data_IF_103530472918
#
_entry.id   IF_103530472918
#
_cell.length_a   1.000
_cell.length_b   1.000
_cell.length_c   1.000
_cell.angle_alpha   90.00
_cell.angle_beta   90.00
_cell.angle_gamma   90.00
#
_symmetry.space_group_name_H-M   'P 1'
#
loop_
_entity.id
_entity.type
_entity.pdbx_description
1 polymer ?
#
# COMPACT_ATOMS: atom_id res chain seq x y z
N UNK A 1 15.47 16.02 -12.20
CA UNK A 1 15.47 17.57 -11.67
C UNK A 1 15.91 18.03 -10.03
N UNK A 2 15.92 19.27 -10.36
CA UNK A 2 16.54 19.77 -9.58
C UNK A 2 15.83 21.28 -8.58
N UNK A 3 16.26 20.79 -7.06
CA UNK A 3 15.72 21.75 -6.06
C UNK A 3 16.46 22.60 -6.09
N UNK A 4 16.08 23.87 -5.62
CA UNK A 4 16.76 24.94 -5.02
C UNK A 4 16.48 25.83 -4.17
N UNK A 5 16.59 25.66 -3.11
CA UNK A 5 16.21 26.22 -2.15
C UNK A 5 16.63 28.00 -1.32
N UNK A 6 16.17 28.78 -1.93
CA UNK A 6 17.13 30.08 -1.26
C UNK A 6 16.07 30.83 0.13
N UNK A 7 17.13 31.12 1.14
CA UNK A 7 17.18 31.55 2.28
C UNK A 7 17.00 33.42 2.18
N UNK A 8 16.05 33.69 2.35
CA UNK A 8 15.88 35.17 2.31
C UNK A 8 16.35 35.66 3.49
N UNK A 9 17.03 37.13 3.37
CA UNK A 9 17.70 37.72 4.96
C UNK A 9 16.59 37.60 6.35
N UNK A 10 14.87 37.75 5.60
CA UNK A 10 14.06 37.68 6.77
C UNK A 10 13.98 36.48 7.45
N UNK A 11 14.29 35.06 7.11
CA UNK A 11 14.43 34.17 7.59
C UNK A 11 13.57 33.15 6.46
N UNK A 12 13.08 33.92 5.52
CA UNK A 12 11.97 33.00 4.69
C UNK A 12 12.80 31.74 4.32
N UNK A 13 12.26 30.81 3.95
CA UNK A 13 12.74 29.89 2.86
C UNK A 13 11.83 30.10 1.60
N UNK A 14 12.20 29.91 0.04
CA UNK A 14 11.46 29.38 -1.31
C UNK A 14 12.22 28.49 -1.71
N UNK A 15 11.26 27.09 -1.62
CA UNK A 15 11.88 25.88 -3.01
C UNK A 15 11.88 26.28 -4.16
N UNK A 16 12.52 26.31 -5.18
CA UNK A 16 12.12 26.38 -6.65
C UNK A 16 12.31 25.06 -7.29
N UNK A 17 11.51 24.41 -7.83
CA UNK A 17 11.97 22.84 -8.50
C UNK A 17 11.82 23.57 -9.90
N UNK A 18 12.57 22.69 -10.55
CA UNK A 18 12.54 22.70 -12.00
C UNK A 18 13.16 21.15 -12.81
N UNK A 19 12.90 20.76 -14.13
CA UNK A 19 13.12 19.45 -14.41
C UNK A 19 13.85 19.94 -15.65
N UNK A 20 14.66 19.03 -16.19
CA UNK A 20 14.99 19.33 -17.60
C UNK A 20 14.52 18.24 -18.74
N UNK A 21 13.92 19.22 -19.82
CA UNK A 21 13.05 18.04 -20.92
C UNK A 21 13.58 18.99 -21.62
N UNK A 22 14.33 17.35 -22.55
CA UNK A 22 15.29 17.75 -23.44
C UNK A 22 16.70 18.80 -23.58
N UNK A 23 16.43 19.37 -24.32
CA UNK A 23 17.80 20.94 -23.72
C UNK A 23 17.17 21.75 -22.87
N UNK A 24 15.75 21.99 -22.07
CA UNK A 24 15.53 23.37 -21.61
C UNK A 24 15.39 22.83 -20.25
N UNK A 25 15.28 23.66 -19.32
CA UNK A 25 14.71 23.44 -18.03
C UNK A 25 12.94 24.38 -17.79
N UNK A 26 12.30 23.55 -17.65
CA UNK A 26 11.01 23.68 -17.70
C UNK A 26 10.72 23.83 -15.58
N UNK A 27 9.82 25.10 -15.70
CA UNK A 27 9.75 25.27 -14.01
C UNK A 27 8.76 24.43 -13.43
N UNK A 28 8.99 23.71 -12.32
CA UNK A 28 7.67 22.54 -11.70
C UNK A 28 7.90 21.17 -11.80
N UNK A 29 7.53 20.42 -11.62
CA UNK A 29 7.50 18.97 -11.57
C UNK A 29 6.53 18.01 -12.01
N UNK A 30 5.69 18.88 -12.86
CA UNK A 30 4.13 18.32 -13.21
C UNK A 30 4.46 17.26 -14.27
N UNK A 31 4.05 16.00 -13.92
CA UNK A 31 4.23 14.93 -14.61
C UNK A 31 5.86 14.06 -14.36
N UNK A 32 6.42 14.48 -13.36
CA UNK A 32 7.92 13.99 -12.79
C UNK A 32 7.66 12.78 -11.61
N UNK A 33 8.02 11.81 -11.61
CA UNK A 33 7.98 10.67 -10.70
C UNK A 33 8.79 11.59 -9.94
N UNK A 34 8.50 11.71 -8.28
CA UNK A 34 9.24 11.86 -7.31
C UNK A 34 9.97 10.36 -6.19
N UNK A 35 11.27 10.51 -6.93
CA UNK A 35 12.04 9.58 -6.17
C UNK A 35 12.97 10.56 -5.47
N UNK A 36 13.66 9.61 -4.03
CA UNK A 36 14.08 9.41 -3.40
C UNK A 36 15.57 10.86 -3.89
N UNK A 37 16.42 11.34 -2.75
CA UNK A 37 17.51 12.10 -3.52
C UNK A 37 18.51 10.60 -3.10
N UNK A 38 19.74 10.93 -4.03
CA UNK A 38 20.66 10.05 -3.57
C UNK A 38 20.85 8.15 -4.37
N UNK A 39 19.10 8.56 -4.84
CA UNK A 39 18.53 6.66 -5.10
C UNK A 39 19.70 5.79 -5.65
N UNK A 40 20.80 5.86 -6.52
CA UNK A 40 21.27 4.96 -7.01
C UNK A 40 22.55 4.49 -6.37
N UNK A 41 22.97 5.01 -5.16
CA UNK A 41 23.68 4.44 -3.71
C UNK A 41 22.51 4.43 -2.60
N UNK A 42 21.39 4.48 -2.57
CA UNK A 42 20.22 4.08 -1.84
C UNK A 42 20.22 2.67 -1.60
N UNK A 43 19.97 2.43 -3.49
CA UNK A 43 19.57 1.40 -3.65
C UNK A 43 20.76 0.07 -4.23
N UNK A 44 21.64 0.51 -4.32
CA UNK A 44 23.16 -0.55 -4.15
C UNK A 44 23.31 -0.56 -2.54
N UNK A 45 23.19 0.01 -1.57
CA UNK A 45 23.05 0.33 0.01
C UNK A 45 21.90 -0.60 0.41
N UNK A 46 21.08 -1.01 -0.14
CA UNK A 46 20.03 -2.22 0.38
C UNK A 46 20.56 -3.13 -0.74
N UNK A 47 20.83 -3.03 -1.45
CA UNK A 47 21.22 -4.64 -2.10
C UNK A 47 22.32 -5.34 -1.29
N UNK A 48 23.39 -4.48 -0.38
CA UNK A 48 24.35 -5.22 0.46
C UNK A 48 23.81 -5.16 1.89
N UNK A 49 22.34 -4.92 1.95
CA UNK A 49 21.69 -4.83 3.38
C UNK A 49 22.42 -4.26 4.55
N UNK A 50 22.63 -2.99 3.62
CA UNK A 50 23.51 -1.87 4.64
C UNK A 50 22.43 -0.89 5.04
N UNK A 51 22.55 -0.10 6.39
CA UNK A 51 21.97 0.63 7.11
C UNK A 51 21.79 2.01 5.77
N UNK A 52 20.42 2.82 6.00
CA UNK A 52 20.10 4.26 4.95
C UNK A 52 19.88 4.96 6.34
N UNK A 53 20.51 6.26 6.38
CA UNK A 53 20.03 7.29 7.00
C UNK A 53 19.07 7.84 6.08
N UNK A 54 18.02 8.17 6.75
CA UNK A 54 16.37 9.02 6.50
C UNK A 54 16.72 10.55 7.15
N UNK A 55 17.04 11.77 6.50
CA UNK A 55 17.43 12.92 7.05
C UNK A 55 16.17 13.92 6.47
N UNK A 56 15.47 15.36 6.94
CA UNK A 56 14.31 16.04 6.14
C UNK A 56 15.41 17.00 5.02
N UNK A 57 16.68 17.07 5.22
CA UNK A 57 16.87 17.98 3.73
C UNK A 57 18.24 17.22 3.07
N UNK A 58 18.35 17.55 2.13
CA UNK A 58 19.25 17.48 1.16
C UNK A 58 20.89 17.96 1.40
N UNK A 59 20.63 18.82 2.19
CA UNK A 59 22.15 19.28 2.73
C UNK A 59 22.15 18.09 3.96
N UNK A 60 21.75 17.74 4.44
CA UNK A 60 21.89 17.48 5.75
C UNK A 60 22.36 15.72 4.92
N UNK A 61 21.53 15.09 3.86
CA UNK A 61 21.84 13.88 3.56
C UNK A 61 23.56 14.00 2.86
N UNK A 62 23.51 15.13 2.06
CA UNK A 62 25.27 15.45 1.64
C UNK A 62 26.28 15.41 2.62
N UNK A 63 26.08 15.80 3.82
CA UNK A 63 26.64 16.14 4.70
C UNK A 63 27.17 14.74 5.38
N UNK A 64 25.97 13.61 5.18
CA UNK A 64 26.41 12.19 5.78
C UNK A 64 26.86 11.66 5.14
N UNK A 65 26.74 11.71 3.47
CA UNK A 65 27.48 10.81 2.65
C UNK A 65 28.59 11.55 2.18
N UNK A 66 28.85 12.71 2.56
CA UNK A 66 30.85 12.70 2.72
C UNK A 66 31.34 12.16 4.16
N UNK A 67 30.69 11.78 5.11
CA UNK A 67 31.20 10.97 5.96
C UNK A 67 31.29 9.65 5.67
N UNK A 68 30.65 9.33 4.90
CA UNK A 68 30.57 7.59 4.13
C UNK A 68 29.10 6.94 4.95
N UNK A 69 28.08 7.70 5.96
CA UNK A 69 26.98 7.70 5.81
C UNK A 69 25.84 7.57 4.69
N UNK A 70 25.40 6.19 3.97
CA UNK A 70 24.77 6.46 3.06
C UNK A 70 23.21 6.80 3.41
N UNK A 71 22.81 8.33 2.96
CA UNK A 71 21.81 9.16 3.27
C UNK A 71 20.92 9.38 2.05
N UNK A 72 19.40 9.62 2.77
CA UNK A 72 18.33 10.19 1.76
C UNK A 72 17.73 11.12 2.59
N UNK A 73 16.45 11.82 1.29
CA UNK A 73 15.52 12.63 2.10
C UNK A 73 14.74 12.30 0.65
N UNK A 74 13.42 12.64 0.96
CA UNK A 74 12.00 13.21 0.13
C UNK A 74 12.62 14.38 -0.85
N UNK A 75 12.27 14.85 -1.73
CA UNK A 75 12.22 16.25 -2.57
C UNK A 75 10.94 16.70 -2.04
N UNK A 76 11.55 18.55 -2.04
CA UNK A 76 10.74 19.24 -1.56
C UNK A 76 10.42 19.19 0.61
N UNK A 77 11.10 17.97 1.22
CA UNK A 77 11.54 18.07 2.55
C UNK A 77 10.34 17.42 3.30
N UNK A 78 10.10 18.27 4.75
CA UNK A 78 9.33 17.70 5.54
C UNK A 78 7.55 17.46 5.29
N UNK A 79 7.11 16.49 5.52
CA UNK A 79 5.70 16.11 4.98
C UNK A 79 5.09 16.34 3.47
N UNK A 80 6.70 16.16 2.59
CA UNK A 80 6.29 15.81 1.03
C UNK A 80 6.80 14.37 1.09
N UNK A 81 6.75 13.44 1.88
CA UNK A 81 6.92 11.68 1.57
C UNK A 81 5.82 11.42 1.02
N UNK A 82 5.78 10.08 0.21
CA UNK A 82 5.22 9.65 -0.49
C UNK A 82 5.21 8.05 -0.27
N UNK A 83 4.37 7.09 -0.09
CA UNK A 83 4.77 5.84 -0.12
C UNK A 83 5.56 4.97 -1.44
N UNK A 84 5.70 5.32 -2.20
CA UNK A 84 6.46 5.12 -3.50
C UNK A 84 7.35 5.53 -3.48
N UNK A 85 8.01 6.15 -2.33
CA UNK A 85 9.39 6.49 -2.00
C UNK A 85 10.05 5.56 -1.05
N UNK A 86 8.70 4.58 -0.10
CA UNK A 86 8.99 3.85 0.59
C UNK A 86 9.02 2.40 0.29
N UNK A 87 8.45 2.03 -0.82
CA UNK A 87 8.84 0.83 -1.49
C UNK A 87 9.85 0.89 -2.21
N UNK A 88 10.87 1.67 -2.46
CA UNK A 88 12.50 1.75 -2.72
C UNK A 88 13.48 1.04 -1.47
N UNK A 89 13.00 0.78 -0.44
CA UNK A 89 13.52 0.83 0.61
C UNK A 89 13.30 -0.45 1.71
N UNK A 90 12.34 -1.32 0.68
CA UNK A 90 11.98 -2.52 0.89
C UNK A 90 12.89 -3.51 1.26
N UNK A 91 13.20 -4.47 2.39
CA UNK A 91 13.32 -5.23 2.86
C UNK A 91 14.97 -4.17 3.67
N UNK A 92 15.34 -2.96 3.40
CA UNK A 92 15.97 -2.23 3.96
C UNK A 92 16.42 -2.33 5.43
N UNK A 93 17.61 -1.24 6.11
CA UNK A 93 17.65 -1.05 7.42
C UNK A 93 17.71 0.25 7.31
N UNK A 94 16.67 0.98 8.20
CA UNK A 94 16.69 2.58 7.85
C UNK A 94 16.75 3.12 9.21
N UNK A 95 17.57 4.19 9.54
CA UNK A 95 17.37 5.28 10.63
C UNK A 95 17.08 6.63 9.90
N UNK A 96 15.87 6.85 10.88
CA UNK A 96 15.59 8.20 10.62
C UNK A 96 15.95 9.64 11.29
N UNK A 97 16.64 10.45 10.88
CA UNK A 97 17.36 11.14 12.23
C UNK A 97 16.21 12.90 11.63
N UNK A 98 15.28 12.89 12.57
CA UNK A 98 14.38 14.14 12.22
C UNK A 98 15.31 15.83 12.77
N UNK A 99 15.09 16.43 12.05
CA UNK A 99 15.55 18.12 13.41
C UNK A 99 14.56 18.29 14.35
N UNK A 100 15.44 18.48 14.56
CA UNK A 100 15.25 18.90 16.96
C UNK A 100 13.61 19.65 16.36
N UNK A 101 12.85 19.65 15.97
CA UNK A 101 11.56 20.49 16.42
C UNK A 101 10.51 19.41 16.18
N UNK A 102 9.35 20.38 16.54
CA UNK A 102 7.69 19.80 16.75
C UNK A 102 7.67 19.02 15.20
N UNK A 103 7.72 19.76 14.15
CA UNK A 103 7.75 19.28 12.68
C UNK A 103 8.09 18.00 12.47
N UNK A 104 9.18 18.09 12.63
CA UNK A 104 10.72 16.85 12.22
C UNK A 104 10.19 15.86 13.22
N UNK A 105 9.71 16.13 14.43
CA UNK A 105 8.92 14.89 15.13
C UNK A 105 7.87 14.23 14.28
N UNK A 106 6.70 15.27 13.97
CA UNK A 106 5.84 14.61 13.33
C UNK A 106 6.02 13.90 11.97
N UNK A 107 7.54 14.58 11.18
CA UNK A 107 7.69 13.73 10.16
C UNK A 107 8.27 12.70 9.89
N UNK A 108 9.40 12.26 11.10
CA UNK A 108 9.57 11.22 11.40
C UNK A 108 8.51 9.88 11.93
N UNK A 109 7.79 10.09 12.34
CA UNK A 109 6.70 9.39 12.86
C UNK A 109 6.13 8.94 11.45
N UNK A 110 5.72 9.71 10.90
CA UNK A 110 5.03 9.58 9.50
C UNK A 110 5.55 8.68 8.27
N UNK A 111 6.99 9.21 8.43
CA UNK A 111 7.92 8.22 7.44
C UNK A 111 8.24 6.90 8.31
N UNK A 112 8.29 6.70 9.75
CA UNK A 112 8.53 5.60 9.95
C UNK A 112 7.48 4.18 9.84
N UNK A 113 6.19 5.22 9.69
CA UNK A 113 4.91 4.23 9.67
C UNK A 113 4.78 3.81 8.02
N UNK A 114 5.36 4.43 7.03
CA UNK A 114 4.84 4.55 5.61
C UNK A 114 6.28 3.22 5.47
N UNK A 115 7.66 3.02 5.91
CA UNK A 115 8.77 2.42 6.17
C UNK A 115 8.34 0.97 6.59
N UNK A 116 7.68 0.95 7.57
CA UNK A 116 7.27 -0.23 8.18
C UNK A 116 5.65 -0.90 7.08
N UNK A 117 5.25 -0.08 6.39
CA UNK A 117 3.94 -0.67 5.39
C UNK A 117 4.84 -1.21 4.59
N UNK A 118 5.90 -0.06 3.59
CA UNK A 118 6.64 -0.72 2.68
C UNK A 118 7.39 -2.38 2.82
N UNK A 119 7.44 -2.96 4.34
CA UNK A 119 8.28 -3.83 4.40
C UNK A 119 9.74 -3.41 4.53
N UNK A 120 10.28 -2.49 5.30
CA UNK A 120 11.69 -2.62 5.72
C UNK A 120 12.45 -3.26 6.68
N UNK A 121 13.40 -3.73 6.95
CA UNK A 121 13.59 -5.08 7.76
C UNK A 121 13.71 -4.33 9.12
N UNK A 122 14.27 -3.19 9.26
CA UNK A 122 14.29 -2.64 10.45
C UNK A 122 14.21 -1.11 9.97
N UNK A 123 13.60 -0.41 11.10
CA UNK A 123 13.52 0.67 11.63
C UNK A 123 13.38 1.70 12.66
N UNK A 124 14.88 2.53 12.78
CA UNK A 124 14.39 3.25 14.03
C UNK A 124 14.24 5.11 13.78
N UNK A 125 13.92 5.70 14.96
CA UNK A 125 14.26 6.87 14.77
C UNK A 125 15.09 7.26 15.90
N UNK A 126 16.46 8.14 14.99
CA UNK A 126 17.53 8.72 16.34
C UNK A 126 17.35 9.83 16.52
N UNK A 127 16.62 10.26 17.63
CA UNK A 127 17.10 11.72 18.33
C UNK A 127 18.35 12.63 19.12
N UNK A 128 19.16 13.28 17.90
CA UNK A 128 20.44 13.36 18.33
C UNK A 128 20.42 14.20 19.80
N UNK A 129 20.00 14.29 20.57
CA UNK A 129 20.13 14.69 21.97
C UNK A 129 20.42 14.12 22.65
N UNK A 130 20.34 12.59 22.27
CA UNK A 130 20.99 11.49 22.99
C UNK A 130 21.95 10.98 22.55
N UNK A 131 22.82 11.73 21.71
CA UNK A 131 24.31 11.99 21.42
C UNK A 131 25.20 13.31 22.27
N UNK A 132 24.02 14.47 22.04
CA UNK A 132 24.20 15.60 22.89
C UNK A 132 23.55 16.30 22.76
N UNK A 133 23.37 15.80 24.34
CA UNK A 133 22.29 16.45 24.92
C UNK A 133 22.04 18.38 24.94
N UNK A 134 22.71 18.73 24.71
CA UNK A 134 23.13 20.05 24.86
C UNK A 134 22.97 21.05 23.39
N UNK A 135 22.64 20.22 22.95
CA UNK A 135 22.22 20.74 20.78
C UNK A 135 20.84 21.50 21.29
N UNK A 136 21.04 22.72 20.55
CA UNK A 136 19.70 23.46 20.32
C UNK A 136 18.61 22.94 19.93
N UNK A 137 17.35 23.38 19.92
CA UNK A 137 15.86 22.98 19.16
C UNK A 137 16.42 23.37 17.83
N UNK A 138 15.78 22.99 16.85
CA UNK A 138 16.00 23.02 14.82
C UNK A 138 17.17 22.55 14.80
N UNK A 139 18.11 22.09 15.40
CA UNK A 139 19.42 21.77 15.27
C UNK A 139 19.31 20.20 14.14
N UNK A 140 19.99 20.13 13.19
CA UNK A 140 19.70 19.06 12.67
C UNK A 140 21.16 17.80 12.56
N UNK A 141 21.08 16.90 11.64
CA UNK A 141 22.72 16.12 11.49
C UNK A 141 23.74 16.83 10.99
N UNK A 142 23.42 18.23 9.97
CA UNK A 142 24.97 19.12 10.04
C UNK A 142 25.17 19.79 11.02
N UNK A 143 24.54 20.44 12.04
CA UNK A 143 24.84 21.29 13.32
C UNK A 143 25.10 20.13 14.26
N UNK A 144 24.87 18.89 14.75
CA UNK A 144 25.42 17.71 15.12
C UNK A 144 26.91 17.88 15.23
N UNK A 145 27.43 17.89 13.61
CA UNK A 145 28.59 17.45 13.06
C UNK A 145 29.50 18.78 13.26
N UNK A 146 29.05 19.96 12.81
CA UNK A 146 29.46 21.67 13.09
C UNK A 146 29.94 21.86 14.20
N UNK A 147 29.20 21.06 15.40
CA UNK A 147 29.09 21.25 16.95
C UNK A 147 30.53 20.42 16.92
N UNK A 148 30.86 19.72 16.62
CA UNK A 148 31.86 18.91 17.17
C UNK A 148 31.89 17.37 17.46
N UNK A 149 30.48 16.77 17.07
CA UNK A 149 29.85 15.92 16.87
C UNK A 149 31.05 14.51 16.77
N UNK A 150 31.20 13.16 16.70
CA UNK A 150 32.04 12.34 16.56
C UNK A 150 31.25 11.57 15.38
N UNK A 151 31.60 11.95 13.82
CA UNK A 151 31.19 11.10 13.00
C UNK A 151 30.84 9.42 13.60
N UNK A 152 31.87 9.01 13.89
CA UNK A 152 31.66 7.06 14.01
C UNK A 152 31.10 7.00 15.29
N UNK A 153 31.08 7.75 16.54
CA UNK A 153 29.43 7.72 17.53
C UNK A 153 28.11 7.82 16.94
N UNK A 154 28.31 8.47 15.63
CA UNK A 154 27.17 9.30 14.92
C UNK A 154 26.48 7.60 14.07
N UNK A 155 27.60 7.07 13.86
CA UNK A 155 27.43 5.62 12.46
C UNK A 155 26.60 4.61 13.37
N UNK A 156 27.29 4.80 14.43
CA UNK A 156 26.86 3.36 15.66
C UNK A 156 25.78 3.66 16.00
N UNK A 157 25.34 5.39 16.41
CA UNK A 157 24.18 5.20 17.12
C UNK A 157 23.27 4.88 16.05
N UNK A 158 23.01 5.30 14.07
CA UNK A 158 22.32 5.15 13.10
C UNK A 158 22.22 4.23 13.33
N UNK A 159 23.01 2.51 13.57
CA UNK A 159 23.20 1.33 13.37
C UNK A 159 22.20 0.65 14.28
N UNK A 160 22.17 1.32 15.47
CA UNK A 160 22.20 1.04 16.81
C UNK A 160 20.52 1.58 16.80
N UNK A 161 20.16 2.61 16.19
CA UNK A 161 18.44 3.06 16.25
C UNK A 161 17.57 2.17 15.58
N UNK A 162 18.15 1.33 14.41
CA UNK A 162 17.44 0.40 13.85
C UNK A 162 17.66 -0.71 14.46
N UNK A 163 15.64 -1.12 15.34
CA UNK A 163 15.50 -1.93 15.55
C UNK A 163 14.47 -2.93 14.51
N UNK A 164 14.57 -4.10 14.43
CA UNK A 164 14.08 -5.10 13.75
C UNK A 164 12.45 -5.05 13.79
N UNK A 165 12.47 -4.78 12.74
CA UNK A 165 10.48 -4.90 12.62
C UNK A 165 10.48 -6.37 12.51
N UNK A 166 9.71 -6.63 14.02
CA UNK A 166 9.63 -8.36 14.21
C UNK A 166 8.41 -9.06 13.23
N UNK A 167 9.28 -9.47 12.31
CA UNK A 167 7.93 -10.76 11.55
C UNK A 167 7.14 -11.31 12.32
N UNK A 168 5.90 -10.44 12.79
CA UNK A 168 4.66 -11.47 13.20
C UNK A 168 4.55 -10.24 14.68
N UNK A 169 4.11 -9.63 14.59
CA UNK A 169 2.69 -9.16 15.88
C UNK A 169 1.66 -8.33 14.47
N UNK A 170 0.55 -9.35 14.07
CA UNK A 170 -0.23 -9.19 13.61
C UNK A 170 -1.34 -8.02 13.89
N UNK A 171 -0.98 -7.52 14.61
CA UNK A 171 -1.57 -6.19 15.92
C UNK A 171 -0.77 -5.10 15.58
N UNK A 172 0.38 -4.74 14.53
CA UNK A 172 0.79 -3.18 14.88
C UNK A 172 1.16 -2.73 13.60
N UNK A 173 0.44 -3.23 11.99
CA UNK A 173 0.44 -2.30 11.08
C UNK A 173 -1.62 -1.52 11.58
N UNK A 174 -0.42 -0.33 11.91
CA UNK A 174 -1.90 0.50 11.82
C UNK A 174 -1.97 1.19 10.51
N UNK A 175 -2.77 -0.01 9.79
CA UNK A 175 -3.44 0.69 9.06
C UNK A 175 -4.49 0.89 8.98
N UNK A 176 -4.60 2.66 9.35
CA UNK A 176 -5.63 3.35 9.70
C UNK A 176 -6.73 3.04 8.93
N UNK A 177 -7.41 1.85 9.44
CA UNK A 177 -8.45 1.44 8.84
C UNK A 177 -9.50 2.27 8.36
N UNK A 178 -9.99 2.59 6.91
CA UNK A 178 -10.40 3.92 7.05
C UNK A 178 -12.25 3.80 7.99
N UNK A 179 -12.28 4.33 9.00
CA UNK A 179 -13.71 4.47 9.17
C UNK A 179 -14.88 4.23 8.62
N UNK A 180 -15.85 3.30 7.92
CA UNK A 180 -17.02 2.96 7.51
C UNK A 180 -18.16 3.82 8.12
N UNK A 181 -18.39 5.08 7.53
CA UNK A 181 -19.37 5.47 7.75
C UNK A 181 -20.94 4.77 7.36
N UNK A 182 -21.42 3.91 8.69
CA UNK A 182 -22.60 3.32 7.85
C UNK A 182 -23.66 3.71 7.74
N UNK A 183 -24.36 4.96 8.09
CA UNK A 183 -25.49 5.87 7.78
C UNK A 183 -25.09 6.31 6.52
N UNK A 184 -23.91 6.47 6.24
CA UNK A 184 -23.88 6.92 4.65
C UNK A 184 -23.96 5.53 3.64
N UNK A 185 -24.27 4.45 3.89
CA UNK A 185 -24.15 3.09 3.18
C UNK A 185 -25.26 2.95 3.10
N UNK A 186 -26.07 1.67 2.35
CA UNK A 186 -27.31 1.69 1.80
C UNK A 186 -27.83 0.71 3.10
N UNK A 187 -29.29 0.62 2.82
CA UNK A 187 -29.51 -0.42 4.52
C UNK A 187 -29.36 -1.87 4.68
N UNK A 188 -29.22 -2.08 3.19
CA UNK A 188 -28.55 -3.41 2.72
C UNK A 188 -27.38 -3.74 3.56
N UNK A 189 -26.45 -3.00 3.30
CA UNK A 189 -25.22 -3.50 4.02
C UNK A 189 -24.40 -2.73 5.31
N UNK A 190 -25.51 -1.48 5.76
CA UNK A 190 -25.37 -1.17 6.85
C UNK A 190 -25.88 -2.80 7.80
N UNK A 191 -26.77 -2.80 7.83
CA UNK A 191 -27.55 -4.00 8.56
C UNK A 191 -26.76 -5.34 8.31
N UNK A 192 -26.03 -5.72 7.26
CA UNK A 192 -24.98 -6.41 7.02
C UNK A 192 -23.91 -6.56 7.94
N UNK A 193 -23.22 -5.21 8.23
CA UNK A 193 -22.53 -4.50 8.75
C UNK A 193 -22.68 -4.33 10.35
N UNK A 194 -23.64 -4.06 10.85
CA UNK A 194 -24.38 -3.81 12.37
C UNK A 194 -23.72 -4.98 13.42
N UNK A 195 -23.49 -6.24 12.89
CA UNK A 195 -23.42 -7.08 13.12
C UNK A 195 -21.83 -7.53 13.80
N UNK A 196 -20.67 -6.80 13.45
CA UNK A 196 -19.79 -7.07 13.50
C UNK A 196 -18.88 -5.56 14.43
N UNK A 197 -18.58 -5.47 15.09
CA UNK A 197 -17.75 -4.09 16.01
C UNK A 197 -16.51 -4.26 15.59
N UNK A 198 -15.07 -4.94 15.17
CA UNK A 198 -14.07 -4.70 14.76
C UNK A 198 -14.18 -3.90 13.02
N UNK A 199 -13.34 -2.85 13.30
CA UNK A 199 -13.55 -1.84 11.95
C UNK A 199 -12.74 -2.23 10.63
N UNK A 200 -11.89 -3.50 11.17
CA UNK A 200 -10.90 -4.09 10.39
C UNK A 200 -12.46 -5.29 9.57
N UNK A 201 -12.76 -6.16 10.49
CA UNK A 201 -13.62 -6.86 10.40
C UNK A 201 -14.72 -6.74 9.10
N UNK A 202 -14.84 -5.25 9.48
CA UNK A 202 -16.27 -3.98 8.73
C UNK A 202 -15.89 -3.99 7.54
N UNK A 203 -14.64 -3.66 7.28
CA UNK A 203 -13.89 -3.52 5.59
C UNK A 203 -14.04 -4.53 5.00
N UNK A 204 -13.48 -5.96 5.26
CA UNK A 204 -13.69 -7.51 4.94
C UNK A 204 -14.98 -7.49 4.39
N UNK A 205 -15.78 -7.58 5.63
CA UNK A 205 -17.22 -7.81 4.93
C UNK A 205 -17.70 -7.11 3.97
N UNK A 206 -17.41 -5.71 4.04
CA UNK A 206 -17.60 -4.82 3.09
C UNK A 206 -17.42 -5.32 1.31
N UNK A 207 -16.30 -5.34 1.18
CA UNK A 207 -15.35 -5.36 0.39
C UNK A 207 -15.64 -7.12 0.04
N UNK A 208 -16.32 -8.11 0.92
CA UNK A 208 -16.74 -9.38 0.63
C UNK A 208 -18.17 -9.06 -0.16
N UNK A 209 -18.56 -8.18 0.19
CA UNK A 209 -20.20 -8.20 -0.31
C UNK A 209 -20.48 -7.01 -1.60
N UNK A 210 -19.65 -6.14 -1.77
CA UNK A 210 -19.05 -5.42 -2.94
C UNK A 210 -18.84 -6.65 -4.03
N UNK A 211 -17.98 -7.48 -3.70
CA UNK A 211 -17.36 -8.28 -4.32
C UNK A 211 -18.67 -9.79 -4.85
N UNK A 212 -19.35 -10.08 -4.06
CA UNK A 212 -20.70 -10.68 -4.22
C UNK A 212 -21.68 -10.18 -5.23
N UNK A 213 -21.95 -8.87 -5.24
CA UNK A 213 -23.37 -8.27 -5.83
C UNK A 213 -22.38 -7.69 -6.82
N UNK A 214 -21.35 -7.65 -7.14
CA UNK A 214 -20.33 -7.17 -8.52
C UNK A 214 -20.28 -8.40 -9.47
N UNK A 215 -20.54 -9.49 -9.17
CA UNK A 215 -20.27 -10.75 -9.55
C UNK A 215 -21.76 -11.33 -10.13
N UNK A 216 -22.86 -11.10 -9.27
CA UNK A 216 -24.18 -11.15 -9.52
C UNK A 216 -24.99 -10.13 -10.79
N UNK A 217 -24.64 -9.01 -9.99
CA UNK A 217 -25.33 -8.16 -11.02
C UNK A 217 -24.76 -7.34 -11.99
N UNK A 218 -25.40 -7.24 -13.08
CA UNK A 218 -24.87 -6.79 -14.37
C UNK A 218 -24.86 -5.34 -14.27
N UNK A 219 -24.26 -4.60 -15.10
CA UNK A 219 -23.63 -3.26 -14.99
C UNK A 219 -23.34 -2.23 -14.07
N UNK A 220 -23.04 -3.37 -12.60
CA UNK A 220 -22.80 -2.64 -11.68
C UNK A 220 -21.10 -2.12 -11.63
N UNK A 221 -21.28 -0.53 -11.05
CA UNK A 221 -19.60 0.13 -11.71
C UNK A 221 -19.50 0.71 -10.09
N UNK A 222 -18.36 0.80 -9.71
CA UNK A 222 -17.86 2.10 -9.04
C UNK A 222 -16.90 3.34 -9.39
N UNK A 223 -17.13 4.58 -9.19
CA UNK A 223 -16.35 5.67 -9.48
C UNK A 223 -15.45 5.64 -8.70
N UNK A 224 -13.90 5.99 -8.96
CA UNK A 224 -12.33 5.76 -8.51
C UNK A 224 -11.54 6.69 -9.52
N UNK A 225 -11.03 8.01 -8.67
CA UNK A 225 -10.43 8.81 -8.90
C UNK A 225 -10.79 9.42 -11.04
N UNK A 226 -12.34 9.75 -10.82
CA UNK A 226 -12.84 10.17 -11.79
C UNK A 226 -13.19 9.05 -13.01
N UNK A 227 -12.99 7.63 -12.76
CA UNK A 227 -13.04 6.96 -13.64
C UNK A 227 -13.79 5.57 -13.40
N UNK A 228 -14.14 4.87 -14.06
CA UNK A 228 -15.66 3.90 -13.78
C UNK A 228 -14.91 2.94 -13.76
N UNK A 229 -14.97 1.83 -12.47
CA UNK A 229 -14.58 0.65 -12.80
C UNK A 229 -15.56 -0.54 -12.37
N UNK A 230 -15.71 -1.83 -12.91
CA UNK A 230 -16.36 -2.83 -12.10
C UNK A 230 -16.15 -3.02 -11.12
N UNK A 231 -16.60 -3.70 -10.35
CA UNK A 231 -15.90 -4.38 -8.81
C UNK A 231 -15.56 -5.73 -9.10
N UNK A 232 -14.82 -5.97 -8.12
CA UNK A 232 -14.03 -6.97 -8.51
C UNK A 232 -14.63 -8.37 -8.26
N UNK A 233 -13.81 -9.24 -9.41
CA UNK A 233 -14.41 -10.33 -9.43
C UNK A 233 -13.89 -11.74 -8.47
N UNK A 234 -13.26 -11.50 -7.78
CA UNK A 234 -12.58 -12.10 -6.40
C UNK A 234 -12.21 -11.26 -5.42
N UNK A 235 -12.08 -11.16 -4.44
CA UNK A 235 -11.51 -10.82 -2.93
C UNK A 235 -10.72 -12.21 -2.24
N UNK A 236 -9.48 -11.83 -1.71
CA UNK A 236 -8.46 -12.58 -0.93
C UNK A 236 -8.29 -11.89 0.35
N UNK A 237 -8.68 -12.68 1.40
CA UNK A 237 -8.46 -11.72 2.72
C UNK A 237 -7.30 -12.81 3.55
N UNK A 238 -6.05 -12.49 3.60
CA UNK A 238 -4.77 -13.24 3.82
C UNK A 238 -4.71 -12.73 5.59
N UNK A 239 -4.36 -13.98 6.22
CA UNK A 239 -4.09 -13.72 7.87
C UNK A 239 -3.84 -14.82 8.61
N UNK A 240 -3.43 -14.83 9.63
CA UNK A 240 -2.87 -16.11 10.37
C UNK A 240 -4.07 -17.00 11.51
N UNK A 241 -3.99 -18.04 11.41
CA UNK A 241 -4.91 -18.28 12.62
C UNK A 241 -5.86 -17.96 13.56
N UNK A 242 -7.33 -17.66 13.60
CA UNK A 242 -8.16 -17.07 14.56
C UNK A 242 -8.29 -15.46 14.22
N UNK A 243 -7.39 -14.77 13.34
CA UNK A 243 -7.27 -13.67 13.21
C UNK A 243 -8.91 -12.57 12.32
N UNK A 244 -9.94 -13.23 12.77
CA UNK A 244 -11.20 -13.02 11.83
C UNK A 244 -11.39 -12.92 10.75
N UNK A 245 -10.90 -13.88 10.17
CA UNK A 245 -11.04 -13.73 8.54
C UNK A 245 -12.71 -14.69 8.05
N UNK A 246 -12.91 -15.31 8.75
CA UNK A 246 -14.16 -16.02 9.31
C UNK A 246 -15.61 -14.92 9.26
N UNK A 247 -15.07 -13.01 9.46
CA UNK A 247 -15.93 -12.59 9.55
C UNK A 247 -16.57 -11.70 8.20
N UNK A 248 -15.87 -12.49 7.24
CA UNK A 248 -17.04 -12.34 5.64
C UNK A 248 -18.03 -13.34 5.52
N UNK A 249 -18.20 -14.67 6.14
CA UNK A 249 -19.10 -15.53 5.74
C UNK A 249 -20.64 -14.66 5.44
N UNK A 250 -21.17 -13.74 6.38
CA UNK A 250 -22.65 -13.37 6.11
C UNK A 250 -22.60 -12.73 4.77
N UNK A 251 -21.12 -12.69 4.09
CA UNK A 251 -21.71 -11.92 2.48
C UNK A 251 -22.34 -12.98 1.67
N UNK A 252 -22.37 -14.58 2.03
CA UNK A 252 -22.73 -15.72 1.24
C UNK A 252 -24.56 -15.39 1.21
N UNK A 253 -25.27 -14.56 2.36
CA UNK A 253 -26.41 -14.40 2.22
C UNK A 253 -27.04 -13.47 1.31
N UNK A 254 -26.38 -12.51 0.84
CA UNK A 254 -26.76 -11.54 -0.43
C UNK A 254 -26.18 -12.65 -2.27
N UNK A 255 -25.89 -13.71 -1.67
CA UNK A 255 -26.21 -14.56 -2.87
C UNK A 255 -27.27 -15.60 -2.93
N UNK A 256 -27.84 -15.84 -1.97
CA UNK A 256 -28.52 -17.01 -1.42
C UNK A 256 -29.81 -17.12 -2.21
N UNK A 257 -30.45 -15.84 -1.89
CA UNK A 257 -31.75 -15.92 -2.70
C UNK A 257 -31.79 -15.78 -4.26
N UNK A 258 -30.64 -15.88 -4.78
CA UNK A 258 -30.27 -15.64 -6.34
C UNK A 258 -29.89 -16.87 -6.73
N UNK A 259 -28.54 -17.51 -5.87
CA UNK A 259 -28.42 -19.16 -6.04
C UNK A 259 -29.43 -19.88 -6.29
N UNK A 260 -31.02 -19.93 -5.25
CA UNK A 260 -31.51 -20.87 -5.07
C UNK A 260 -32.96 -20.67 -6.61
N UNK A 261 -32.93 -19.60 -7.33
CA UNK A 261 -33.44 -19.46 -8.35
C UNK A 261 -32.53 -19.67 -9.94
N UNK A 262 -31.01 -19.60 -9.47
CA UNK A 262 -30.28 -20.21 -10.60
C UNK A 262 -30.15 -21.80 -10.62
N UNK A 263 -30.13 -22.13 -9.16
CA UNK A 263 -30.09 -23.52 -9.48
C UNK A 263 -31.45 -24.63 -9.45
N UNK A 264 -32.48 -23.71 -9.58
CA UNK A 264 -33.70 -24.19 -9.53
C UNK A 264 -34.08 -24.28 -11.65
N UNK A 265 -33.49 -23.14 -12.04
CA UNK A 265 -33.53 -22.88 -14.08
C UNK A 265 -32.91 -23.95 -14.02
N UNK A 266 -31.56 -24.02 -13.79
CA UNK A 266 -30.39 -25.15 -14.14
C UNK A 266 -30.92 -26.35 -13.90
N UNK A 267 -31.60 -26.74 -12.86
CA UNK A 267 -32.09 -28.50 -12.91
C UNK A 267 -33.48 -28.67 -13.87
N UNK A 268 -34.22 -27.45 -13.79
CA UNK A 268 -35.00 -27.73 -14.82
C UNK A 268 -34.50 -27.75 -16.63
N UNK A 269 -33.28 -26.70 -16.45
CA UNK A 269 -32.91 -26.69 -18.23
C UNK A 269 -32.32 -28.42 -18.09
N UNK A 270 -31.71 -28.82 -16.95
CA UNK A 270 -31.06 -30.44 -17.29
C UNK A 270 -32.08 -31.25 -17.17
N UNK A 271 -33.41 -31.25 -16.55
CA UNK A 271 -34.17 -31.81 -17.12
C UNK A 271 -34.58 -31.94 -18.65
N UNK A 272 -34.75 -30.58 -18.90
CA UNK A 272 -35.56 -30.75 -20.68
C UNK A 272 -34.02 -31.28 -21.47
N UNK A 273 -33.33 -30.94 -21.05
CA UNK A 273 -32.09 -31.41 -21.92
C UNK A 273 -32.07 -33.45 -21.78
N UNK A 274 -32.33 -33.62 -21.10
CA UNK A 274 -31.90 -34.88 -20.77
C UNK A 274 -33.44 -35.56 -21.42
N UNK A 275 -34.65 -35.07 -20.73
CA UNK A 275 -35.53 -35.69 -21.55
C UNK A 275 -35.55 -35.42 -23.38
N UNK A 276 -34.72 -34.52 -23.70
CA UNK A 276 -34.36 -34.36 -25.51
C UNK A 276 -33.50 -34.74 -25.56
N UNK A 277 -32.12 -35.21 -24.71
CA UNK A 277 -31.12 -36.11 -25.53
C UNK A 277 -32.13 -37.41 -25.18
N UNK A 278 -32.82 -38.75 -24.11
CA UNK A 278 -33.10 -39.75 -24.46
C UNK A 278 -34.07 -39.77 -25.35
N UNK A 279 -35.15 -38.66 -26.45
CA UNK A 279 -35.59 -38.86 -27.38
C UNK A 279 -34.96 -38.99 -28.23
N UNK A 280 -34.11 -37.98 -28.50
CA UNK A 280 -32.77 -38.10 -29.93
C UNK A 280 -31.94 -39.34 -29.73
N UNK A 281 -31.62 -39.97 -28.34
CA UNK A 281 -31.08 -41.08 -28.08
C UNK A 281 -32.02 -42.52 -29.01
N UNK A 282 -33.29 -42.31 -28.39
CA UNK A 282 -34.47 -43.14 -29.26
C UNK A 282 -34.80 -42.99 -30.31
N UNK A 283 -34.69 -42.03 -31.01
CA UNK A 283 -34.84 -41.74 -32.31
C UNK A 283 -33.81 -41.83 -33.17
N UNK A 284 -32.73 -41.86 -33.11
CA UNK A 284 -31.33 -41.73 -33.06
C UNK A 284 -31.53 -43.18 -33.48
N UNK A 285 -31.74 -44.23 -32.81
CA UNK A 285 -31.43 -45.40 -32.41
C UNK A 285 -32.60 -46.53 -33.71
N UNK A 286 -34.04 -45.49 -33.70
CA UNK A 286 -35.04 -46.22 -34.73
C UNK A 286 -34.33 -45.57 -36.13
N UNK A 287 -33.86 -44.30 -36.36
CA UNK A 287 -33.43 -43.82 -37.68
C UNK A 287 -31.91 -45.19 -38.00
N UNK A 288 -31.03 -46.03 -37.53
CA UNK A 288 -30.03 -46.54 -37.85
C UNK A 288 -30.72 -48.24 -37.76
N UNK A 289 -31.74 -48.41 -37.28
CA UNK A 289 -32.49 -49.51 -37.51
C UNK A 289 -33.49 -49.39 -38.81
N UNK A 290 -33.61 -48.54 -38.87
CA UNK A 290 -35.03 -48.74 -40.05
C UNK A 290 -33.78 -48.63 -41.57
N UNK A 291 -32.45 -47.92 -42.19
CA UNK A 291 -31.62 -48.13 -42.53
C UNK A 291 -31.04 -49.42 -42.71
N UNK A 292 -30.49 -50.14 -41.75
CA UNK A 292 -30.28 -51.69 -42.01
C UNK A 292 -31.66 -52.51 -42.19
N UNK A 293 -32.76 -52.04 -42.49
CA UNK A 293 -33.94 -52.85 -42.76
C UNK A 293 -34.05 -53.29 -44.52
N UNK A 294 -33.76 -51.86 -44.89
CA UNK A 294 -33.67 -51.82 -46.50
C UNK A 294 -32.78 -52.38 -47.23
N UNK A 295 -31.51 -52.64 -46.55
CA UNK A 295 -30.77 -53.27 -47.74
C UNK A 295 -30.11 -54.88 -47.99
N UNK A 296 -31.77 -55.65 -47.43
CA UNK A 296 -31.83 -57.32 -47.73
C UNK A 296 -32.99 -57.50 -48.76
N UNK A 297 -33.07 -57.10 -49.79
CA UNK A 297 -34.14 -58.12 -50.82
C UNK A 297 -33.16 -57.93 -51.99
#
# INVERSE_FOLDING_TARGET
MQITVTKHSNGEKRAFAAHRSGAEWVKGVEGIERILYNLPEVVERVGLGGTIAVVEGEKDADTLNRIGITATTNPFGAGKWLDSMSEVLTGARVAIIPDLDEAGTKHAAMVKASLINAGVAAVGILNLRSLMPDLPDKSDASDYLERGGDPEVLRRAIEAACVDVESGNENSIVHTVPKIDAMALPPTFADLLDSIEDDRQRIALLMAAITVIGAILPGVRTQYFGQLYSPALYLFVVGPPGSGKGSIGPAELLISSVDEVIRRESIEELKAYKKEYAFWETEGVKSRTTTAGQTRS
#
